data_IF_470852433401
#
_entry.id   IF_470852433401
#
_cell.length_a   1.000
_cell.length_b   1.000
_cell.length_c   1.000
_cell.angle_alpha   90.00
_cell.angle_beta   90.00
_cell.angle_gamma   90.00
#
_symmetry.space_group_name_H-M   'P 1'
#
loop_
_entity.id
_entity.type
_entity.pdbx_description
1 polymer ?
#
# COMPACT_ATOMS: atom_id res chain seq x y z
N UNK A 1 22.75 -21.68 -18.49
CA UNK A 1 22.71 -20.83 -16.89
C UNK A 1 20.58 -20.69 -17.30
N UNK A 2 19.96 -21.39 -16.48
CA UNK A 2 18.82 -22.14 -16.42
C UNK A 2 17.85 -20.26 -15.79
N UNK A 3 16.86 -20.32 -16.90
CA UNK A 3 16.08 -19.16 -17.03
C UNK A 3 15.08 -19.24 -15.64
N UNK A 4 15.77 -18.20 -15.24
CA UNK A 4 14.72 -17.60 -13.71
C UNK A 4 13.37 -16.50 -14.80
N UNK A 5 11.91 -17.55 -14.96
CA UNK A 5 11.06 -16.89 -15.57
C UNK A 5 10.73 -15.56 -15.71
N UNK A 6 10.28 -15.32 -16.62
CA UNK A 6 9.67 -13.49 -15.87
C UNK A 6 8.18 -13.89 -15.38
N UNK A 7 7.96 -15.49 -15.88
CA UNK A 7 6.38 -15.52 -14.65
C UNK A 7 7.01 -15.08 -12.89
N UNK A 8 7.87 -15.80 -12.75
CA UNK A 8 8.57 -15.55 -11.16
C UNK A 8 8.42 -14.18 -10.58
N UNK A 9 9.00 -12.72 -11.62
CA UNK A 9 9.19 -11.75 -11.46
C UNK A 9 7.89 -11.38 -11.27
N UNK A 10 6.71 -11.50 -12.16
CA UNK A 10 5.58 -10.84 -11.97
C UNK A 10 4.83 -11.50 -11.11
N UNK A 11 4.61 -13.09 -10.56
CA UNK A 11 4.17 -13.56 -9.15
C UNK A 11 4.88 -12.66 -7.86
N UNK A 12 6.48 -12.32 -8.03
CA UNK A 12 6.80 -11.93 -6.97
C UNK A 12 6.20 -10.36 -6.70
N UNK A 13 6.49 -9.56 -7.93
CA UNK A 13 5.81 -8.26 -7.90
C UNK A 13 4.14 -7.83 -7.20
N UNK A 14 3.45 -9.15 -7.57
CA UNK A 14 1.91 -8.83 -7.00
C UNK A 14 2.37 -9.45 -5.65
N UNK A 15 3.38 -10.13 -5.35
CA UNK A 15 3.50 -10.85 -3.97
C UNK A 15 3.47 -9.42 -2.89
N UNK A 16 4.62 -8.68 -3.39
CA UNK A 16 5.09 -7.22 -2.76
C UNK A 16 4.28 -6.08 -2.96
N UNK A 17 3.24 -6.87 -3.55
CA UNK A 17 2.31 -5.16 -3.71
C UNK A 17 1.21 -5.67 -2.82
N UNK A 18 0.36 -6.77 -2.86
CA UNK A 18 -0.29 -7.44 -1.81
C UNK A 18 0.00 -7.02 -0.52
N UNK A 19 0.72 -7.55 0.05
CA UNK A 19 1.62 -7.39 1.09
C UNK A 19 1.70 -5.98 1.54
N UNK A 20 2.64 -5.21 1.14
CA UNK A 20 2.34 -3.23 1.05
C UNK A 20 1.07 -3.00 1.42
N UNK A 21 -0.12 -3.30 0.54
CA UNK A 21 -1.40 -3.13 0.84
C UNK A 21 -1.81 -3.27 1.71
N UNK A 22 -1.69 -4.55 2.53
CA UNK A 22 -2.37 -5.24 3.82
C UNK A 22 -2.01 -4.80 4.94
N UNK A 23 -0.81 -3.85 4.70
CA UNK A 23 0.42 -3.18 5.62
C UNK A 23 0.18 -1.87 5.86
N UNK A 24 -0.07 -1.28 4.66
CA UNK A 24 -0.74 0.15 4.79
C UNK A 24 -1.70 0.17 5.21
N UNK A 25 -2.82 -0.97 5.37
CA UNK A 25 -4.44 -0.76 5.63
C UNK A 25 -4.38 -1.10 7.22
N UNK A 26 -3.15 -2.40 7.49
CA UNK A 26 -3.38 -2.44 9.31
C UNK A 26 -2.65 -1.32 10.00
N UNK A 27 -1.58 0.18 9.28
CA UNK A 27 -0.77 0.88 10.41
C UNK A 27 -2.05 1.54 9.89
N UNK A 28 -2.76 2.29 8.97
CA UNK A 28 -3.71 3.10 8.44
C UNK A 28 -4.90 2.79 10.02
N UNK A 29 -5.55 1.91 9.71
CA UNK A 29 -6.08 1.47 10.87
C UNK A 29 -5.66 1.42 12.65
N UNK A 30 -4.10 1.51 12.85
CA UNK A 30 -3.81 1.42 14.20
C UNK A 30 -3.87 3.11 14.12
N UNK A 31 -2.78 3.71 12.80
CA UNK A 31 -2.82 5.13 13.63
C UNK A 31 -4.49 5.66 13.60
N UNK A 32 -5.29 5.88 12.68
CA UNK A 32 -6.21 6.13 13.11
C UNK A 32 -7.39 5.90 14.54
N UNK A 33 -6.86 5.02 14.84
CA UNK A 33 -7.24 4.29 16.72
C UNK A 33 -6.74 5.21 17.39
N UNK A 34 -5.29 5.45 17.15
CA UNK A 34 -4.39 6.53 17.72
C UNK A 34 -5.14 7.76 17.80
N UNK A 35 -5.47 8.76 16.59
CA UNK A 35 -5.65 9.69 16.45
C UNK A 35 -7.01 9.56 17.16
N UNK A 36 -8.33 8.95 16.55
CA UNK A 36 -9.56 9.26 17.27
C UNK A 36 -9.33 9.17 19.05
N UNK A 37 -8.38 8.32 19.55
CA UNK A 37 -8.26 8.00 20.93
C UNK A 37 -7.74 9.29 21.13
N UNK A 38 -6.39 10.01 20.56
CA UNK A 38 -5.83 11.45 21.43
C UNK A 38 -6.21 12.32 20.58
N UNK A 39 -7.04 12.97 19.66
CA UNK A 39 -7.00 14.23 18.84
C UNK A 39 -7.99 14.79 19.21
N UNK A 40 -8.55 15.98 19.59
CA UNK A 40 -9.83 16.46 20.12
C UNK A 40 -11.22 16.92 18.66
N UNK A 41 -10.54 16.58 17.51
CA UNK A 41 -11.33 16.13 16.19
C UNK A 41 -11.14 15.36 15.42
N UNK A 42 -12.26 14.18 15.24
CA UNK A 42 -12.61 12.71 14.86
C UNK A 42 -12.43 13.30 13.26
N UNK A 43 -13.16 14.45 12.61
CA UNK A 43 -13.16 14.65 11.20
C UNK A 43 -11.79 14.85 10.44
N UNK A 44 -10.52 15.47 11.31
CA UNK A 44 -9.19 15.62 10.95
C UNK A 44 -8.46 14.14 11.04
N UNK A 45 -8.74 13.11 11.72
CA UNK A 45 -8.27 12.14 11.81
C UNK A 45 -8.12 10.71 10.71
N UNK A 46 -9.83 11.27 9.98
CA UNK A 46 -9.99 10.50 9.31
C UNK A 46 -9.89 11.02 7.90
N UNK A 47 -9.98 12.18 7.41
CA UNK A 47 -9.37 13.09 6.70
C UNK A 47 -7.87 12.90 5.93
N UNK A 48 -7.22 12.57 7.52
CA UNK A 48 -5.30 12.47 7.28
C UNK A 48 -5.05 11.05 6.79
N UNK A 49 -5.99 10.00 7.68
CA UNK A 49 -5.79 8.77 7.49
C UNK A 49 -6.35 8.13 5.75
N UNK A 50 -7.47 8.75 5.40
CA UNK A 50 -7.65 8.44 4.01
C UNK A 50 -6.56 9.02 2.79
N UNK A 51 -6.03 10.25 3.35
CA UNK A 51 -4.94 11.09 2.34
C UNK A 51 -3.57 10.46 2.64
N UNK A 52 -3.34 9.77 3.44
CA UNK A 52 -2.12 9.04 3.93
C UNK A 52 -2.57 7.56 3.25
N UNK A 53 -3.45 6.56 3.42
CA UNK A 53 -4.37 5.57 2.95
C UNK A 53 -3.82 5.59 1.59
N UNK A 54 -4.81 6.59 0.78
CA UNK A 54 -4.79 6.72 -0.77
C UNK A 54 -3.68 7.20 -1.32
N UNK A 55 -2.78 7.81 -1.12
CA UNK A 55 -1.36 8.17 -1.59
C UNK A 55 -0.58 6.99 -1.47
N UNK A 56 -0.56 6.10 -0.54
CA UNK A 56 -0.02 5.16 -0.42
C UNK A 56 -0.29 3.89 -1.46
N UNK A 57 -1.21 3.81 -1.43
CA UNK A 57 -2.21 2.84 -2.44
C UNK A 57 -1.78 3.51 -3.92
N UNK A 58 -2.07 4.53 -3.85
CA UNK A 58 -1.46 4.72 -5.47
C UNK A 58 -0.31 4.95 -6.08
N UNK A 59 0.61 5.39 -5.08
CA UNK A 59 2.24 4.97 -5.12
C UNK A 59 2.60 3.55 -5.38
N UNK A 60 1.85 2.62 -4.56
CA UNK A 60 1.78 1.44 -5.11
C UNK A 60 1.54 0.61 -6.38
N UNK A 61 0.16 0.92 -6.91
CA UNK A 61 -0.51 0.86 -7.96
C UNK A 61 -0.01 1.09 -9.23
N UNK A 62 1.13 2.90 -9.04
CA UNK A 62 2.24 3.23 -10.27
C UNK A 62 3.40 2.20 -9.99
N UNK A 63 3.58 1.76 -9.32
CA UNK A 63 5.03 0.87 -9.15
C UNK A 63 4.52 -0.67 -9.77
N UNK A 64 3.59 -1.23 -8.99
CA UNK A 64 2.97 -2.26 -9.80
C UNK A 64 2.76 -2.17 -11.52
N UNK A 65 2.09 -1.37 -11.57
CA UNK A 65 2.14 -1.03 -13.10
C UNK A 65 3.38 -0.97 -14.03
N UNK A 66 4.30 0.06 -13.54
CA UNK A 66 5.70 -0.21 -13.49
C UNK A 66 6.16 -1.49 -13.85
N UNK A 67 6.37 -1.82 -13.67
CA UNK A 67 6.74 -3.44 -13.34
C UNK A 67 6.10 -4.39 -14.15
N UNK A 68 4.84 -4.03 -14.42
CA UNK A 68 3.73 -5.12 -15.43
C UNK A 68 4.25 -3.88 -16.86
N UNK A 69 4.79 -3.32 -17.16
CA UNK A 69 4.77 -2.71 -18.64
C UNK A 69 6.25 -2.82 -18.75
N UNK A 70 7.40 -3.43 -17.78
CA UNK A 70 8.65 -3.43 -18.29
C UNK A 70 8.67 -5.04 -18.49
N UNK A 71 7.88 -5.60 -19.71
CA UNK A 71 7.94 -6.39 -20.34
C UNK A 71 9.25 -6.90 -21.61
#
# INVERSE_FOLDING_TARGET
MAGVLPGFFLTLAWAIFLGAMMLSIALGIILSFHWFRYARNQTVSLVAALIYGGGCLFILSMLLSAVLTLK
#
